data_IF_326478272762
#
_entry.id   IF_326478272762
#
_cell.length_a   1.000
_cell.length_b   1.000
_cell.length_c   1.000
_cell.angle_alpha   90.00
_cell.angle_beta   90.00
_cell.angle_gamma   90.00
#
_symmetry.space_group_name_H-M   'P 1'
#
loop_
_entity.id
_entity.type
_entity.pdbx_description
1 polymer ?
#
# COMPACT_ATOMS: atom_id res chain seq x y z
N UNK A 1 3.09 -0.73 4.48
CA UNK A 1 1.49 -1.07 4.97
C UNK A 1 0.74 -1.01 6.01
N UNK A 2 0.95 -2.19 6.34
CA UNK A 2 0.47 -2.82 7.54
C UNK A 2 0.97 -2.29 9.02
N UNK A 3 2.41 -2.34 8.72
CA UNK A 3 2.95 -1.90 10.26
C UNK A 3 2.49 -0.43 10.45
N UNK A 4 2.29 0.36 9.50
CA UNK A 4 2.20 2.25 9.58
C UNK A 4 0.76 2.34 9.78
N UNK A 5 -0.12 1.55 9.20
CA UNK A 5 -1.32 1.60 9.97
C UNK A 5 -1.37 1.05 11.57
N UNK A 6 -1.16 -0.39 11.65
CA UNK A 6 -1.22 -0.80 13.20
C UNK A 6 -0.15 0.50 13.84
N UNK A 7 0.79 1.18 13.57
CA UNK A 7 1.48 1.87 14.57
C UNK A 7 0.46 3.27 14.61
N UNK A 8 -0.06 3.77 13.92
CA UNK A 8 -0.96 5.18 13.49
C UNK A 8 -2.35 4.68 14.51
N UNK A 9 -2.93 3.36 13.98
CA UNK A 9 -3.99 2.62 15.43
C UNK A 9 -3.75 2.88 16.66
N UNK A 10 -2.80 2.20 16.92
CA UNK A 10 -2.05 2.27 18.30
C UNK A 10 -1.82 3.55 18.94
N UNK A 11 -1.21 4.65 17.65
CA UNK A 11 -0.98 6.02 18.87
C UNK A 11 -2.69 7.07 18.68
N UNK A 12 -3.75 6.23 17.94
CA UNK A 12 -4.89 7.25 17.85
C UNK A 12 -5.73 6.52 18.97
N UNK A 13 -5.20 5.30 19.47
CA UNK A 13 -6.03 4.59 20.47
C UNK A 13 -7.66 3.91 19.64
N UNK A 14 -7.29 3.81 18.23
CA UNK A 14 -8.26 3.12 17.18
C UNK A 14 -8.58 1.83 17.48
N UNK A 15 -9.72 0.86 17.68
CA UNK A 15 -10.04 -0.42 17.91
C UNK A 15 -9.62 -1.31 16.83
N UNK A 16 -8.42 -1.24 15.82
CA UNK A 16 -8.22 -2.05 15.04
C UNK A 16 -8.01 -3.14 15.75
N UNK A 17 -8.32 -4.50 15.11
CA UNK A 17 -7.66 -5.58 15.56
C UNK A 17 -6.59 -6.39 14.49
N UNK A 18 -7.10 -5.84 13.02
CA UNK A 18 -6.08 -6.68 12.14
C UNK A 18 -6.25 -6.42 10.96
N UNK A 19 -5.12 -6.10 10.31
CA UNK A 19 -4.80 -5.63 9.22
C UNK A 19 -4.26 -6.77 7.87
N UNK A 20 -4.87 -7.13 7.03
CA UNK A 20 -4.38 -7.98 6.21
C UNK A 20 -4.14 -6.62 4.60
N UNK A 21 -2.69 -7.13 4.07
CA UNK A 21 -2.78 -6.70 2.75
C UNK A 21 -2.97 -7.88 1.74
N UNK A 22 -3.57 -7.53 1.00
CA UNK A 22 -3.12 -8.28 -0.49
C UNK A 22 -2.64 -7.40 -1.60
N UNK A 23 -1.60 -8.17 -2.55
CA UNK A 23 -0.79 -7.42 -3.02
C UNK A 23 -0.60 -8.27 -4.30
N UNK A 24 -1.43 -7.57 -5.98
CA UNK A 24 -1.63 -8.43 -6.88
C UNK A 24 -0.73 -7.43 -7.95
N UNK A 25 0.49 -8.36 -8.94
CA UNK A 25 1.26 -7.70 -9.88
C UNK A 25 0.81 -8.25 -11.21
N UNK A 26 0.96 -7.15 -12.08
CA UNK A 26 0.57 -7.94 -13.61
C UNK A 26 1.76 -6.30 -14.19
N UNK A 27 2.00 -6.90 -15.59
CA UNK A 27 2.37 -6.14 -16.69
C UNK A 27 1.40 -5.42 -17.46
N UNK A 28 0.39 -4.49 -17.46
CA UNK A 28 -0.62 -4.26 -18.25
C UNK A 28 0.47 -3.04 -19.55
N UNK A 29 -0.85 -2.78 -20.58
CA UNK A 29 0.32 -2.17 -21.59
C UNK A 29 0.08 -0.76 -20.97
N UNK A 30 0.95 -0.29 -21.72
CA UNK A 30 1.11 1.48 -21.50
C UNK A 30 -0.23 1.79 -21.79
N UNK A 31 -0.61 1.93 -22.91
CA UNK A 31 -1.59 2.14 -23.59
C UNK A 31 -3.40 2.47 -22.93
N UNK A 32 -3.62 0.38 -21.93
CA UNK A 32 -4.38 0.72 -20.88
C UNK A 32 -4.12 1.33 -19.59
N UNK A 33 -3.46 1.86 -19.22
CA UNK A 33 -3.01 2.40 -17.92
C UNK A 33 -3.85 4.07 -18.25
N UNK A 34 -4.75 4.68 -18.24
CA UNK A 34 -5.18 6.02 -17.66
C UNK A 34 -4.35 6.83 -16.90
N UNK A 35 -3.24 6.47 -16.06
CA UNK A 35 -2.74 7.32 -15.46
C UNK A 35 -1.09 7.12 -15.44
N UNK A 36 -0.54 6.78 -16.99
CA UNK A 36 0.59 6.12 -16.63
C UNK A 36 1.24 7.71 -18.01
N UNK A 37 1.77 8.09 -17.30
CA UNK A 37 2.69 9.05 -18.53
C UNK A 37 4.15 8.19 -19.62
N UNK A 38 3.81 6.96 -19.62
CA UNK A 38 4.87 6.20 -20.62
C UNK A 38 3.43 6.23 -21.52
N UNK A 39 4.18 6.62 -22.77
CA UNK A 39 3.17 6.23 -23.54
C UNK A 39 3.04 5.10 -25.05
N UNK A 40 4.10 4.17 -24.61
CA UNK A 40 4.55 2.79 -25.22
C UNK A 40 5.22 2.10 -24.15
N UNK A 41 5.28 0.54 -23.87
CA UNK A 41 6.05 -0.58 -24.04
C UNK A 41 4.69 -1.55 -22.88
N UNK A 42 5.15 -2.09 -21.63
CA UNK A 42 4.40 -2.72 -20.63
C UNK A 42 5.08 -1.94 -19.46
N UNK A 43 3.55 -1.40 -18.59
CA UNK A 43 4.09 -1.54 -17.05
C UNK A 43 3.76 -2.29 -15.90
N UNK A 44 4.71 -1.97 -14.85
CA UNK A 44 4.57 -3.11 -13.81
C UNK A 44 3.19 -2.28 -13.06
N UNK A 45 2.05 -2.61 -12.95
CA UNK A 45 1.39 -2.42 -11.95
C UNK A 45 1.13 -3.45 -11.02
N UNK A 46 0.77 -2.70 -9.84
CA UNK A 46 0.60 -3.50 -8.06
C UNK A 46 -0.57 -3.47 -7.74
N UNK A 47 -1.48 -3.71 -7.79
CA UNK A 47 -3.22 -3.64 -7.15
C UNK A 47 -2.99 -3.85 -5.81
N UNK A 48 -3.34 -3.11 -4.94
CA UNK A 48 -3.44 -3.85 -3.39
C UNK A 48 -4.25 -3.47 -2.72
N UNK A 49 -5.39 -4.64 -1.80
CA UNK A 49 -6.38 -4.49 -1.24
C UNK A 49 -6.21 -4.40 -0.07
N UNK A 50 -6.87 -3.94 0.73
CA UNK A 50 -6.62 -3.97 2.39
C UNK A 50 -7.95 -4.03 3.25
N UNK A 51 -8.02 -4.85 4.09
CA UNK A 51 -8.85 -5.44 5.01
C UNK A 51 -8.65 -5.15 6.44
N UNK A 52 -9.17 -4.10 7.08
CA UNK A 52 -9.37 -3.92 8.13
C UNK A 52 -10.19 -4.37 8.81
N UNK A 53 -9.96 -5.12 9.87
CA UNK A 53 -10.90 -5.61 10.97
C UNK A 53 -11.19 -4.96 12.18
N UNK A 54 -12.14 -4.69 13.23
CA UNK A 54 -11.68 -3.87 14.12
C UNK A 54 -13.65 -2.74 14.11
N UNK A 55 -13.94 -2.24 15.11
CA UNK A 55 -15.16 -1.83 15.24
C UNK A 55 -14.26 -0.12 15.14
N UNK A 56 -13.94 -0.10 13.77
CA UNK A 56 -13.83 1.33 13.40
C UNK A 56 -15.11 1.77 12.85
N UNK A 57 -15.02 2.77 12.89
CA UNK A 57 -16.12 3.84 11.69
C UNK A 57 -15.88 4.18 10.70
N UNK A 58 -17.09 4.85 9.91
CA UNK A 58 -16.57 4.63 8.49
C UNK A 58 -15.23 6.47 8.56
N UNK A 59 -15.42 7.01 8.73
CA UNK A 59 -14.73 7.94 8.80
C UNK A 59 -13.16 7.71 9.28
N UNK A 60 -13.30 6.78 10.56
CA UNK A 60 -11.86 5.70 10.82
C UNK A 60 -10.72 5.53 9.65
N UNK A 61 -12.04 4.66 9.05
CA UNK A 61 -11.32 3.73 8.11
C UNK A 61 -11.20 4.63 6.49
N UNK A 62 -11.43 5.24 6.56
CA UNK A 62 -11.31 6.24 5.66
C UNK A 62 -10.13 6.96 5.28
N UNK A 63 -9.49 7.46 7.23
CA UNK A 63 -8.13 7.96 7.55
C UNK A 63 -7.06 6.98 7.07
N UNK A 64 -7.64 5.65 7.55
CA UNK A 64 -6.57 4.94 7.38
C UNK A 64 -6.30 4.17 6.10
N UNK A 65 -6.87 4.62 4.98
CA UNK A 65 -6.79 4.52 3.63
C UNK A 65 -5.89 5.65 3.23
N UNK A 66 -6.13 6.57 3.45
CA UNK A 66 -5.23 8.20 3.47
C UNK A 66 -3.90 7.86 3.97
N UNK A 67 -3.68 7.16 5.49
CA UNK A 67 -2.24 6.57 5.86
C UNK A 67 -1.49 5.91 5.39
N UNK A 68 -2.55 4.86 4.55
CA UNK A 68 -1.86 3.51 3.88
C UNK A 68 -1.21 3.79 2.23
N UNK A 69 -1.71 5.26 2.16
CA UNK A 69 -1.28 5.00 0.33
C UNK A 69 0.28 6.30 1.41
N UNK A 70 0.48 6.96 2.27
CA UNK A 70 1.46 7.40 2.54
C UNK A 70 2.90 6.79 3.14
N UNK A 71 2.41 5.34 2.52
CA UNK A 71 3.52 3.95 2.98
C UNK A 71 5.11 4.39 2.36
N UNK A 72 5.94 4.29 2.91
CA UNK A 72 7.36 4.92 1.70
C UNK A 72 7.79 3.49 1.16
N UNK A 73 6.97 2.46 1.09
CA UNK A 73 7.42 1.49 0.41
C UNK A 73 6.86 1.30 -1.39
N UNK A 74 6.16 2.39 -1.14
CA UNK A 74 5.21 3.03 -2.66
C UNK A 74 6.30 3.34 -3.24
N UNK A 75 7.32 4.49 -2.81
CA UNK A 75 8.42 5.13 -3.77
C UNK A 75 9.51 3.85 -4.49
N UNK A 76 9.44 2.87 -2.90
CA UNK A 76 10.66 1.86 -3.50
C UNK A 76 10.63 0.69 -4.48
N UNK A 77 8.91 0.60 -4.35
CA UNK A 77 9.09 -0.27 -5.91
C UNK A 77 8.93 -0.07 -7.12
N UNK A 78 9.21 1.32 -7.34
CA UNK A 78 9.36 2.42 -8.49
C UNK A 78 11.02 1.99 -8.59
N UNK A 79 11.71 1.67 -9.90
CA UNK A 79 13.08 1.97 -9.92
C UNK A 79 14.21 0.63 -9.31
N UNK A 80 15.39 1.16 -9.88
CA UNK A 80 16.37 -0.20 -9.69
C UNK A 80 16.38 -0.36 -7.89
N UNK A 81 16.61 -1.39 -7.52
CA UNK A 81 16.85 -1.89 -5.68
C UNK A 81 17.51 -2.81 -5.80
N UNK A 82 18.28 -2.93 -5.06
CA UNK A 82 19.28 -3.93 -4.50
C UNK A 82 19.19 -3.19 -2.75
N UNK A 83 18.39 -4.79 -1.92
CA UNK A 83 18.01 -4.32 -0.70
C UNK A 83 18.75 -5.83 -0.23
N UNK A 84 19.86 -5.41 0.95
CA UNK A 84 20.89 -6.47 1.98
C UNK A 84 20.06 -6.61 3.62
N UNK A 85 20.07 -7.80 3.73
CA UNK A 85 19.27 -8.03 4.91
C UNK A 85 20.36 -8.55 5.58
N UNK A 86 20.68 -8.78 7.29
CA UNK A 86 21.72 -9.76 7.70
C UNK A 86 20.78 -9.23 9.65
N UNK A 87 20.68 -10.60 9.72
CA UNK A 87 20.43 -10.92 10.99
C UNK A 87 21.54 -10.85 11.73
N UNK A 88 21.13 -10.09 12.69
CA UNK A 88 22.77 -10.13 14.00
C UNK A 88 21.88 -10.62 15.59
#
# INVERSE_FOLDING_TARGET
TSMTLRIYAKHKGLPLESVQVTLRHQKIHAKDCEDCQSESGKIDEIERELRLTGDLTPEQRERMLEIADRCPVHKTLFGEKKVRTRLV
#
